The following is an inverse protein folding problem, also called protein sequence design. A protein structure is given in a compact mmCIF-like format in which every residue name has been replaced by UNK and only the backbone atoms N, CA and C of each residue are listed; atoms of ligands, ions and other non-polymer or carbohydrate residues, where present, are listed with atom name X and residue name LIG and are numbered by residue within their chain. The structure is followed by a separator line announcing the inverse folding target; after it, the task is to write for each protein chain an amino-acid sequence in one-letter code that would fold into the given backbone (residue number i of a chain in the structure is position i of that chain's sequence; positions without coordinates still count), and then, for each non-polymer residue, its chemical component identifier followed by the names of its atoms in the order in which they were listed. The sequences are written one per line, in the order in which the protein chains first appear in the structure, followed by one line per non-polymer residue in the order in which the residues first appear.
data_IF_361604908484
#
_entry.id   IF_361604908484
#
_cell.length_a   1.000
_cell.length_b   1.000
_cell.length_c   1.000
_cell.angle_alpha   90.00
_cell.angle_beta   90.00
_cell.angle_gamma   90.00
#
_symmetry.space_group_name_H-M   'P 1'
#
loop_
_entity.id
_entity.type
_entity.pdbx_description
1 polymer ?
#
# COMPACT_ATOMS: atom_id res chain seq x y z
N UNK A 1 -2.11 -18.28 -11.97
CA UNK A 1 -1.08 -18.09 -12.79
C UNK A 1 -0.07 -17.92 -11.76
N UNK A 2 2.02 -17.91 -12.30
CA UNK A 2 2.28 -16.48 -11.50
C UNK A 2 1.91 -15.52 -12.12
N UNK A 3 1.60 -15.71 -13.53
CA UNK A 3 1.64 -13.90 -14.04
C UNK A 3 0.10 -12.95 -13.10
N UNK A 4 -0.27 -13.72 -12.80
CA UNK A 4 -1.49 -13.17 -11.95
C UNK A 4 -1.31 -12.69 -10.50
N UNK A 5 -0.06 -13.10 -9.43
CA UNK A 5 0.91 -12.45 -8.71
C UNK A 5 1.33 -11.60 -9.00
N UNK A 6 1.73 -11.50 -10.27
CA UNK A 6 2.48 -9.66 -10.30
C UNK A 6 1.78 -9.12 -10.54
N UNK A 7 0.38 -9.03 -10.60
CA UNK A 7 -0.36 -7.85 -10.93
C UNK A 7 -1.02 -7.11 -9.55
N UNK A 8 -0.29 -7.96 -8.20
CA UNK A 8 -1.09 -7.87 -6.72
C UNK A 8 0.74 -7.01 -6.64
N UNK A 9 1.52 -6.71 -6.95
CA UNK A 9 2.83 -6.58 -6.67
C UNK A 9 2.97 -5.27 -7.29
N UNK A 10 3.81 -4.75 -5.95
CA UNK A 10 4.12 -3.31 -6.33
C UNK A 10 5.46 -3.42 -7.07
N UNK A 11 5.36 -3.90 -8.58
CA UNK A 11 6.84 -4.22 -8.71
C UNK A 11 7.67 -2.91 -9.23
N UNK A 12 8.89 -3.37 -8.52
CA UNK A 12 10.21 -2.26 -8.42
C UNK A 12 9.65 -0.98 -8.05
N UNK A 13 8.39 -0.35 -6.87
CA UNK A 13 8.05 0.91 -5.96
C UNK A 13 9.42 0.74 -5.44
N UNK A 14 10.28 0.04 -4.50
CA UNK A 14 11.59 0.27 -3.80
C UNK A 14 12.51 0.95 -4.40
N UNK A 15 12.73 0.49 -5.86
CA UNK A 15 13.16 1.56 -6.98
C UNK A 15 13.16 3.18 -7.07
N UNK A 16 11.63 3.16 -7.15
CA UNK A 16 11.59 4.44 -7.05
C UNK A 16 11.57 5.48 -6.42
N UNK A 17 11.88 5.02 -5.13
CA UNK A 17 12.72 5.79 -3.96
C UNK A 17 14.50 5.45 -3.57
N UNK A 18 14.40 4.88 -3.85
CA UNK A 18 16.62 4.63 -3.86
C UNK A 18 17.10 6.36 -4.22
N UNK A 19 16.67 6.94 -4.94
CA UNK A 19 17.09 8.48 -4.75
C UNK A 19 17.28 8.75 -3.28
N UNK A 20 16.14 8.82 -2.99
CA UNK A 20 15.20 9.35 -1.56
C UNK A 20 16.17 8.71 -0.30
N UNK A 21 16.67 7.53 -0.93
CA UNK A 21 17.15 6.17 0.13
C UNK A 21 18.92 7.01 0.57
N UNK A 22 18.82 6.72 -0.91
CA UNK A 22 20.46 7.66 -0.70
C UNK A 22 20.86 8.98 -0.36
N UNK A 23 19.61 9.98 0.08
CA UNK A 23 19.87 11.21 0.97
C UNK A 23 19.55 10.98 1.93
N UNK A 24 19.55 9.98 2.11
CA UNK A 24 19.53 9.89 3.70
C UNK A 24 18.10 9.77 4.49
N UNK A 25 17.17 9.60 3.67
CA UNK A 25 15.68 9.45 3.98
C UNK A 25 15.57 7.85 4.48
N UNK A 26 14.66 7.52 5.72
CA UNK A 26 14.70 6.60 6.26
C UNK A 26 13.46 5.36 5.79
N UNK A 27 14.10 4.92 5.52
CA UNK A 27 13.06 3.89 4.78
C UNK A 27 12.82 1.92 5.47
N UNK A 28 11.88 1.70 5.09
CA UNK A 28 11.19 0.24 5.39
C UNK A 28 10.48 -0.17 4.00
N UNK A 29 11.25 -1.62 3.46
CA UNK A 29 10.97 -2.08 2.62
C UNK A 29 9.85 -3.31 2.83
N UNK A 30 9.18 -3.88 1.87
CA UNK A 30 8.17 -5.17 2.59
C UNK A 30 8.91 -5.86 1.57
N UNK A 31 9.40 -6.77 2.23
CA UNK A 31 10.42 -8.15 0.71
C UNK A 31 9.32 -9.32 0.60
N UNK A 32 8.16 -9.78 1.40
CA UNK A 32 7.26 -9.98 1.33
C UNK A 32 6.00 -10.11 0.17
N UNK A 33 5.87 -11.16 -0.82
CA UNK A 33 4.66 -10.96 -1.79
C UNK A 33 3.22 -10.65 -1.36
N UNK A 34 2.63 -9.62 -1.52
CA UNK A 34 1.15 -9.21 -1.64
C UNK A 34 0.68 -10.36 -1.10
N UNK A 35 0.58 -11.31 -2.25
CA UNK A 35 -0.57 -12.30 -2.09
C UNK A 35 -0.21 -13.18 -1.25
N UNK A 36 0.88 -13.24 0.00
CA UNK A 36 1.73 -13.82 0.82
C UNK A 36 0.26 -12.95 2.04
N UNK A 37 0.86 -11.97 2.53
CA UNK A 37 0.09 -11.49 3.18
C UNK A 37 0.37 -9.66 2.85
N UNK A 38 -0.87 -9.14 2.62
CA UNK A 38 -0.88 -7.56 2.65
C UNK A 38 -0.34 -6.42 3.83
N UNK A 39 0.53 -6.45 3.90
CA UNK A 39 1.06 -5.11 5.31
C UNK A 39 0.17 -4.08 5.03
N UNK A 40 -0.85 -3.76 3.88
CA UNK A 40 -1.62 -2.42 4.00
C UNK A 40 -3.32 -3.40 4.13
N UNK A 41 -3.19 -3.88 5.10
CA UNK A 41 -4.22 -4.93 5.56
C UNK A 41 -4.14 -4.97 6.54
N UNK A 42 -5.86 -4.59 7.45
CA UNK A 42 -5.90 -4.81 9.03
C UNK A 42 -6.03 -6.53 9.64
N UNK A 43 -5.28 -6.87 10.19
CA UNK A 43 -5.48 -7.89 10.83
C UNK A 43 -6.59 -9.05 10.50
N UNK A 44 -7.86 -8.28 11.01
CA UNK A 44 -9.28 -8.13 10.81
C UNK A 44 -9.81 -8.25 9.33
N UNK A 45 -8.92 -7.94 8.49
CA UNK A 45 -9.36 -7.73 7.47
C UNK A 45 -8.87 -9.56 6.83
N UNK A 46 -8.81 -10.41 7.45
CA UNK A 46 -8.92 -11.64 7.15
C UNK A 46 -9.93 -12.11 6.61
N UNK A 47 -10.15 -13.00 5.38
CA UNK A 47 -11.37 -13.79 5.13
C UNK A 47 -11.38 -15.07 5.42
N UNK A 48 -12.95 -15.26 6.56
CA UNK A 48 -12.87 -16.33 7.33
C UNK A 48 -12.58 -17.82 6.15
N UNK A 49 -12.87 -17.57 5.09
CA UNK A 49 -12.98 -19.00 3.81
C UNK A 49 -11.76 -19.18 3.66
N UNK A 50 -10.72 -18.70 3.84
CA UNK A 50 -9.12 -18.79 3.96
C UNK A 50 -8.38 -19.55 5.12
N UNK A 51 -9.45 -19.66 6.29
CA UNK A 51 -9.03 -20.24 7.52
C UNK A 51 -9.37 -21.74 7.55
N UNK A 52 -8.80 -22.87 7.73
CA UNK A 52 -9.35 -24.30 8.28
C UNK A 52 -8.83 -24.88 9.04
N UNK A 53 -9.20 -25.50 9.94
CA UNK A 53 -9.94 -24.66 10.96
C UNK A 53 -10.89 -23.73 10.92
N UNK A 54 -11.78 -23.07 11.20
CA UNK A 54 -12.19 -21.54 11.34
C UNK A 54 -11.35 -21.42 12.89
N UNK A 55 -11.35 -20.33 12.64
CA UNK A 55 -10.68 -19.49 14.33
C UNK A 55 -11.90 -19.24 15.39
N UNK A 56 -11.35 -19.43 15.99
CA UNK A 56 -12.88 -19.44 17.40
C UNK A 56 -12.72 -18.04 17.75
N UNK A 57 -13.65 -17.57 18.27
CA UNK A 57 -13.52 -16.01 18.53
C UNK A 57 -13.44 -15.06 18.10
N UNK A 58 -12.91 -15.24 16.08
CA UNK A 58 -12.36 -14.13 15.48
C UNK A 58 -13.60 -13.77 14.62
N UNK A 59 -13.31 -12.55 14.79
CA UNK A 59 -13.93 -11.38 14.44
C UNK A 59 -13.92 -10.82 12.78
N UNK A 60 -14.10 -11.16 11.90
CA UNK A 60 -13.50 -10.47 10.46
C UNK A 60 -13.72 -9.26 10.40
N UNK A 61 -13.37 -8.18 9.59
CA UNK A 61 -14.08 -6.61 9.56
C UNK A 61 -15.40 -7.20 8.03
N UNK A 62 -15.57 -6.39 7.89
CA UNK A 62 -16.59 -6.13 6.77
C UNK A 62 -16.10 -5.33 5.53
N UNK A 63 -15.22 -4.90 5.77
CA UNK A 63 -14.34 -4.04 4.36
C UNK A 63 -14.98 -4.75 2.81
N UNK A 64 -14.76 -3.73 2.12
CA UNK A 64 -15.05 -3.73 0.91
C UNK A 64 -13.67 -4.87 0.54
N UNK A 65 -12.74 -4.29 0.43
CA UNK A 65 -11.61 -5.40 0.09
C UNK A 65 -11.91 -6.46 0.57
N UNK A 66 -11.66 -7.23 1.72
CA UNK A 66 -12.15 -8.81 2.17
C UNK A 66 -13.14 -8.65 1.62
N UNK A 67 -14.19 -8.35 1.03
CA UNK A 67 -15.56 -9.02 0.29
C UNK A 67 -15.00 -9.03 -1.24
N UNK A 68 -14.39 -8.34 -1.66
CA UNK A 68 -13.79 -8.40 -3.00
C UNK A 68 -12.96 -9.64 -2.77
N UNK A 69 -12.45 -10.03 -2.05
CA UNK A 69 -11.30 -10.88 -1.82
C UNK A 69 -9.48 -10.62 -1.96
N UNK A 70 -9.51 -9.15 -1.62
CA UNK A 70 -8.40 -8.72 -1.25
C UNK A 70 -8.18 -8.41 0.13
N UNK A 71 -8.42 -8.97 0.60
CA UNK A 71 -8.23 -9.00 2.53
C UNK A 71 -6.74 -8.90 2.53
N UNK A 72 -6.48 -9.25 4.10
CA UNK A 72 -5.08 -9.52 4.80
C UNK A 72 -4.64 -10.56 4.30
N UNK A 73 -4.94 -12.04 3.73
CA UNK A 73 -4.53 -12.41 2.38
C UNK A 73 -5.30 -12.90 1.04
N UNK A 74 -4.91 -11.95 0.53
CA UNK A 74 -5.78 -11.98 -0.90
C UNK A 74 -6.19 -13.33 -1.09
N UNK A 75 -7.30 -13.82 -1.48
CA UNK A 75 -8.09 -14.84 -1.69
C UNK A 75 -8.34 -14.67 -3.32
N UNK A 76 -8.73 -13.69 -4.06
CA UNK A 76 -8.99 -13.93 -5.63
C UNK A 76 -9.00 -12.67 -6.12
N UNK A 77 -8.14 -12.51 -7.79
CA UNK A 77 -8.37 -11.50 -8.28
C UNK A 77 -9.70 -11.85 -9.74
N UNK A 78 -9.93 -10.73 -9.31
CA UNK A 78 -11.32 -10.39 -10.58
C UNK A 78 -11.44 -11.41 -11.90
N UNK A 79 -10.08 -11.16 -12.76
CA UNK A 79 -9.85 -11.61 -13.91
C UNK A 79 -9.31 -13.45 -13.71
N UNK A 80 -8.77 -13.69 -12.53
CA UNK A 80 -8.04 -15.44 -12.53
C UNK A 80 -8.44 -16.09 -11.35
N UNK A 81 -9.67 -15.86 -10.55
CA UNK A 81 -10.33 -16.37 -9.62
C UNK A 81 -9.53 -16.61 -8.65
N UNK A 82 -9.88 -17.70 -8.06
CA UNK A 82 -8.82 -18.21 -6.27
C UNK A 82 -7.40 -18.39 -6.28
N UNK A 83 -6.30 -17.94 -5.81
CA UNK A 83 -5.01 -17.86 -5.94
C UNK A 83 -4.52 -19.27 -4.96
N UNK A 84 -5.26 -19.32 -3.98
CA UNK A 84 -4.90 -20.73 -3.12
C UNK A 84 -5.90 -21.90 -3.41
N UNK A 85 -4.97 -23.04 -3.52
CA UNK A 85 -5.75 -24.44 -4.23
C UNK A 85 -6.35 -24.35 -2.25
N UNK A 86 -5.91 -24.51 -1.24
CA UNK A 86 -7.00 -24.85 -0.20
C UNK A 86 -6.85 -23.57 0.81
N UNK A 87 -8.02 -23.62 1.83
CA UNK A 87 -7.47 -22.50 3.25
C UNK A 87 -6.31 -22.57 3.86
N UNK A 88 -5.99 -22.01 4.34
CA UNK A 88 -4.66 -21.73 5.38
C UNK A 88 -5.13 -22.91 6.75
N UNK A 89 -4.16 -23.03 7.47
CA UNK A 89 -4.04 -23.10 8.56
C UNK A 89 -4.09 -21.52 9.70
N UNK A 90 -4.61 -21.88 11.19
CA UNK A 90 -4.63 -20.71 12.01
C UNK A 90 -3.39 -20.63 12.44
N UNK A 91 -2.43 -21.71 12.20
CA UNK A 91 -0.97 -21.40 12.42
C UNK A 91 -0.22 -20.59 11.53
N UNK A 92 -0.47 -21.15 10.39
CA UNK A 92 0.14 -20.27 9.49
C UNK A 92 0.01 -19.08 9.00
N UNK A 93 -1.82 -18.51 9.58
CA UNK A 93 -2.07 -16.82 9.82
C UNK A 93 -1.72 -16.41 10.73
N UNK A 94 -0.94 -17.19 12.42
CA UNK A 94 -0.57 -16.64 13.57
C UNK A 94 1.00 -16.23 12.94
N UNK A 95 1.89 -17.24 12.39
CA UNK A 95 2.85 -17.16 12.26
C UNK A 95 2.98 -15.94 10.77
N UNK A 96 2.26 -15.15 9.76
CA UNK A 96 2.58 -14.15 9.32
C UNK A 96 2.38 -13.07 10.03
N UNK A 97 1.52 -13.24 10.71
CA UNK A 97 1.26 -11.80 11.74
C UNK A 97 2.31 -11.51 12.26
N UNK A 98 2.68 -12.73 13.09
CA UNK A 98 3.45 -12.33 14.01
C UNK A 98 5.24 -12.07 13.82
N UNK A 99 5.44 -12.82 12.35
CA UNK A 99 6.80 -12.64 11.87
C UNK A 99 7.40 -11.27 10.62
N UNK A 100 5.93 -11.49 10.38
CA UNK A 100 6.09 -10.34 9.46
C UNK A 100 5.06 -8.98 9.42
N UNK A 101 3.93 -9.24 9.79
CA UNK A 101 3.10 -8.19 9.46
C UNK A 101 3.03 -7.41 11.17
N UNK A 102 2.87 -7.62 11.91
CA UNK A 102 3.67 -7.23 13.29
C UNK A 102 4.81 -6.18 13.36
N UNK A 103 6.10 -7.45 12.81
CA UNK A 103 6.84 -6.46 12.66
C UNK A 103 7.63 -5.32 12.18
N UNK A 104 6.76 -5.38 10.93
CA UNK A 104 6.78 -4.32 9.72
C UNK A 104 5.85 -2.84 10.30
N UNK A 105 4.96 -3.53 10.78
CA UNK A 105 4.11 -1.84 11.56
C UNK A 105 4.53 -1.56 12.65
N UNK A 106 5.50 -2.34 13.81
CA UNK A 106 6.73 -1.48 14.68
C UNK A 106 7.68 -1.04 13.99
N UNK A 107 8.14 -1.52 13.34
CA UNK A 107 9.31 -0.48 12.32
C UNK A 107 8.36 0.34 12.23
N UNK A 108 7.62 0.72 11.47
CA UNK A 108 7.36 2.09 11.09
C UNK A 108 6.90 2.78 12.29
N UNK A 109 5.84 2.34 13.15
CA UNK A 109 5.71 3.28 14.22
C UNK A 109 7.23 3.51 15.10
N UNK A 110 7.93 3.18 15.49
CA UNK A 110 9.28 3.07 16.16
C UNK A 110 10.02 4.18 15.24
N UNK A 111 9.58 4.05 13.83
CA UNK A 111 10.91 5.25 13.08
C UNK A 111 10.25 6.36 13.12
N UNK A 112 8.54 6.68 12.86
CA UNK A 112 8.08 7.64 12.91
C UNK A 112 8.17 8.56 14.95
N UNK A 113 8.10 7.82 15.49
CA UNK A 113 8.20 8.30 17.53
C UNK A 113 9.82 8.88 17.08
N UNK A 114 11.01 8.28 16.48
CA UNK A 114 12.14 8.68 16.59
C UNK A 114 12.04 10.23 15.93
N UNK A 115 11.74 10.18 14.32
CA UNK A 115 11.52 11.00 13.87
C UNK A 115 10.77 12.50 14.21
N UNK A 116 9.48 12.25 14.74
CA UNK A 116 8.67 12.82 15.28
C UNK A 116 9.48 13.60 16.60
N UNK A 117 10.11 12.61 17.44
CA UNK A 117 10.66 13.28 18.82
C UNK A 117 12.01 14.38 18.36
N UNK A 118 12.70 13.82 17.81
CA UNK A 118 14.30 14.50 17.01
C UNK A 118 13.86 15.81 16.25
N UNK A 119 12.52 15.99 15.40
CA UNK A 119 12.22 17.25 14.63
C UNK A 119 10.90 17.75 15.14
N UNK A 120 10.42 17.05 16.28
CA UNK A 120 8.69 17.83 16.31
C UNK A 120 7.50 17.08 15.36
N UNK A 121 8.06 16.69 14.26
CA UNK A 121 7.47 15.84 13.17
C UNK A 121 7.54 15.26 12.37
N UNK A 122 6.67 14.25 12.02
CA UNK A 122 7.53 13.02 11.13
C UNK A 122 6.46 13.24 9.47
N UNK A 123 6.94 12.56 8.81
CA UNK A 123 6.04 12.39 7.23
C UNK A 123 6.12 10.71 6.98
N UNK A 124 4.76 10.20 7.22
CA UNK A 124 5.05 9.03 6.34
C UNK A 124 4.69 9.18 4.92
N UNK A 125 5.44 8.59 4.37
CA UNK A 125 5.48 8.48 2.74
C UNK A 125 5.17 6.90 2.15
N UNK A 126 3.64 6.39 2.14
CA UNK A 126 3.61 5.25 1.65
C UNK A 126 3.96 5.12 0.09
N UNK A 127 4.55 4.52 -0.47
CA UNK A 127 4.46 4.48 -2.00
C UNK A 127 3.83 3.03 -2.35
N UNK A 128 3.57 2.81 -3.31
CA UNK A 128 2.64 2.07 -4.16
C UNK A 128 3.20 2.10 -5.77
N UNK A 129 2.39 1.04 -6.41
CA UNK A 129 2.05 1.33 -7.61
C UNK A 129 0.94 0.97 -8.13
N UNK A 130 0.58 1.40 -9.77
CA UNK A 130 -0.99 1.20 -9.60
C UNK A 130 -0.61 0.69 -10.77
N UNK A 131 -2.03 -0.10 -11.68
CA UNK A 131 -2.14 -0.26 -13.33
C UNK A 131 -2.06 0.88 -14.00
N UNK A 132 -1.93 0.89 -14.74
CA UNK A 132 -2.22 2.58 -15.89
C UNK A 132 -3.96 2.81 -15.60
N UNK A 133 -5.00 3.34 -15.10
CA UNK A 133 -5.61 4.19 -15.37
C UNK A 133 -6.49 4.38 -16.55
N UNK A 134 -8.12 3.69 -16.67
CA UNK A 134 -8.60 4.00 -17.75
C UNK A 134 -9.12 5.66 -17.59
N UNK A 135 -9.13 6.37 -18.71
CA UNK A 135 -9.16 7.87 -18.74
C UNK A 135 -10.81 8.09 -18.39
N UNK A 136 -11.49 8.42 -17.31
CA UNK A 136 -12.85 8.79 -17.24
C UNK A 136 -12.92 11.00 -17.00
N UNK A 137 -11.08 11.15 -17.11
CA UNK A 137 -10.91 12.19 -17.55
C UNK A 137 -9.64 12.74 -18.16
N UNK A 138 -9.52 13.34 -19.17
CA UNK A 138 -7.99 13.31 -20.13
C UNK A 138 -7.38 14.82 -19.58
N UNK A 139 -6.15 14.46 -19.08
CA UNK A 139 -5.69 13.47 -18.90
C UNK A 139 -5.71 12.33 -18.05
N UNK A 140 -5.74 10.94 -18.31
CA UNK A 140 -6.02 10.17 -17.50
C UNK A 140 -4.54 10.33 -15.87
N UNK A 141 -5.10 10.20 -14.63
CA UNK A 141 -3.92 10.62 -13.83
C UNK A 141 -2.97 9.35 -13.75
N UNK A 142 -1.46 9.99 -13.78
CA UNK A 142 -0.43 9.13 -13.60
C UNK A 142 0.21 9.10 -12.15
N UNK A 143 -0.25 9.72 -11.58
CA UNK A 143 0.00 9.66 -10.11
C UNK A 143 -1.42 10.13 -9.24
N UNK A 144 -1.43 9.14 -8.53
CA UNK A 144 -2.18 9.47 -7.14
C UNK A 144 -1.90 9.68 -5.57
N UNK A 145 -2.51 10.90 -5.40
CA UNK A 145 -2.02 10.98 -4.37
C UNK A 145 -3.27 11.05 -3.10
N UNK A 146 -2.67 10.23 -2.17
CA UNK A 146 -4.04 10.15 -0.59
C UNK A 146 -3.64 10.38 0.53
N UNK A 147 -4.46 11.30 0.98
CA UNK A 147 -4.44 11.67 2.41
C UNK A 147 -5.49 11.11 3.28
N UNK A 148 -6.12 10.37 3.20
CA UNK A 148 -7.55 10.32 3.37
C UNK A 148 -9.08 11.00 3.72
N UNK A 149 -8.46 11.95 2.24
CA UNK A 149 -9.77 13.02 2.68
C UNK A 149 -9.39 13.95 3.64
N UNK A 150 -8.02 14.16 3.52
CA UNK A 150 -7.77 15.32 5.06
C UNK A 150 -7.09 14.38 6.20
N UNK A 151 -7.63 13.13 6.46
CA UNK A 151 -7.70 12.86 7.56
C UNK A 151 -5.97 12.14 8.23
N UNK A 152 -4.99 12.14 7.19
CA UNK A 152 -3.78 11.48 7.46
C UNK A 152 -2.70 12.18 7.53
N UNK A 153 -3.01 13.77 6.84
CA UNK A 153 -2.04 14.49 6.70
C UNK A 153 -2.70 16.18 6.47
N UNK A 154 -2.45 17.26 6.69
CA UNK A 154 -3.08 18.29 6.29
C UNK A 154 -2.71 18.52 4.37
N UNK A 155 -3.86 19.55 4.08
CA UNK A 155 -3.92 19.16 2.68
C UNK A 155 -2.80 19.47 2.14
N UNK A 156 -1.76 20.47 2.70
CA UNK A 156 -0.37 21.11 2.04
C UNK A 156 0.25 19.89 1.69
N UNK A 157 0.75 19.26 2.08
CA UNK A 157 1.62 17.87 1.89
C UNK A 157 0.53 17.17 0.26
N UNK A 158 -0.25 17.25 0.34
CA UNK A 158 -0.83 16.83 -1.16
C UNK A 158 -0.98 17.92 -2.08
N UNK A 159 -0.69 18.93 -1.79
CA UNK A 159 -0.61 20.60 -3.02
C UNK A 159 0.56 20.47 -3.49
N UNK A 160 1.83 20.20 -2.42
CA UNK A 160 3.32 20.05 -2.50
C UNK A 160 3.57 19.37 -3.95
N UNK A 161 3.04 18.00 -3.56
CA UNK A 161 3.20 17.11 -4.13
C UNK A 161 2.39 16.95 -5.79
N UNK A 162 1.06 17.47 -5.42
CA UNK A 162 0.45 17.45 -7.05
C UNK A 162 0.90 19.13 -7.68
N UNK A 163 1.56 20.10 -7.32
CA UNK A 163 2.37 21.25 -7.63
C UNK A 163 3.55 20.54 -8.54
N UNK A 164 3.98 19.70 -7.90
CA UNK A 164 5.13 19.08 -8.10
C UNK A 164 5.02 17.83 -9.12
N UNK A 165 3.86 17.19 -9.40
CA UNK A 165 3.79 16.68 -10.27
C UNK A 165 3.32 17.18 -11.74
N UNK A 166 2.60 18.21 -11.37
CA UNK A 166 2.26 19.27 -12.36
C UNK A 166 3.38 19.97 -13.52
N UNK A 167 4.37 20.62 -12.27
CA UNK A 167 5.56 20.83 -13.03
C UNK A 167 6.96 19.68 -13.51
N UNK A 168 6.38 18.84 -13.45
CA UNK A 168 7.07 17.92 -14.05
C UNK A 168 5.86 17.11 -15.24
N UNK A 169 5.06 17.92 -16.04
CA UNK A 169 3.75 17.60 -16.82
C UNK A 169 3.35 16.40 -16.71
N UNK A 170 3.27 15.67 -15.28
CA UNK A 170 2.98 14.51 -14.99
C UNK A 170 1.19 14.78 -14.35
N UNK A 171 0.08 13.87 -15.31
CA UNK A 171 -1.31 14.11 -14.51
C UNK A 171 -1.00 13.62 -13.52
N UNK A 172 -1.79 14.28 -12.00
CA UNK A 172 -1.75 14.14 -10.73
C UNK A 172 -3.47 14.14 -10.23
N UNK A 173 -3.90 12.98 -9.55
CA UNK A 173 -5.18 13.29 -8.98
C UNK A 173 -5.09 12.89 -7.27
N UNK A 174 -5.74 13.48 -6.60
CA UNK A 174 -5.58 13.49 -5.03
C UNK A 174 -7.11 12.38 -4.62
N UNK A 175 -6.56 11.09 -3.91
CA UNK A 175 -7.54 10.43 -3.06
C UNK A 175 -7.91 9.58 -4.30
N UNK A 176 -8.17 9.45 -5.38
CA UNK A 176 -9.09 9.24 -6.25
C UNK A 176 -8.66 8.69 -7.49
N UNK A 177 -8.92 7.49 -7.35
CA UNK A 177 -9.33 6.49 -6.95
C UNK A 177 -9.01 5.59 -5.69
N UNK A 178 -7.63 6.26 -5.22
CA UNK A 178 -6.86 5.42 -4.20
C UNK A 178 -6.54 6.26 -3.17
N UNK A 179 -7.59 6.75 -1.76
CA UNK A 179 -7.60 7.87 -0.94
C UNK A 179 -6.39 7.07 0.07
N UNK A 180 -5.89 6.28 -0.13
CA UNK A 180 -5.04 5.29 1.50
C UNK A 180 -5.86 4.78 1.92
N UNK A 181 -5.03 3.38 2.55
CA UNK A 181 -5.96 2.53 3.50
C UNK A 181 -5.18 2.59 4.78
N UNK A 182 -5.02 1.13 5.39
CA UNK A 182 -4.63 0.55 6.61
C UNK A 182 -3.39 1.46 7.05
N UNK A 183 -2.26 1.11 6.54
CA UNK A 183 -1.17 2.03 6.93
C UNK A 183 -1.35 3.24 7.64
N UNK A 184 -2.29 4.42 6.56
CA UNK A 184 -2.67 5.64 6.68
C UNK A 184 -3.46 6.05 8.00
N UNK A 185 -4.41 4.96 7.93
CA UNK A 185 -4.94 4.60 8.99
C UNK A 185 -4.44 4.62 10.25
N UNK A 186 -3.44 3.48 10.34
CA UNK A 186 -2.98 2.93 11.36
C UNK A 186 -1.77 4.00 11.92
N UNK A 187 -1.04 3.99 11.07
CA UNK A 187 0.29 5.30 11.39
C UNK A 187 0.02 6.64 11.41
N UNK A 188 -1.26 7.35 10.62
CA UNK A 188 -1.27 8.96 10.57
C UNK A 188 -1.99 8.65 12.14
N UNK A 189 -1.47 10.51 12.79
CA UNK A 189 -2.21 10.64 13.64
C UNK A 189 -1.50 12.12 13.81
N UNK A 190 -2.51 13.00 13.20
CA UNK A 190 -2.43 14.53 12.99
C UNK A 190 -1.91 15.53 14.36
N UNK A 191 -2.87 15.03 15.09
CA UNK A 191 -2.70 15.32 16.52
C UNK A 191 -1.59 15.41 17.43
N UNK A 192 -0.89 14.47 17.07
CA UNK A 192 0.50 14.05 17.38
C UNK A 192 1.65 14.08 16.73
N UNK A 193 1.37 14.93 15.53
CA UNK A 193 2.40 15.55 14.82
C UNK A 193 2.92 14.45 13.70
N UNK A 194 2.46 13.62 13.65
CA UNK A 194 3.16 12.48 12.79
C UNK A 194 1.80 12.27 11.46
N UNK A 195 2.18 12.79 10.64
CA UNK A 195 1.30 12.67 8.97
C UNK A 195 2.04 11.61 8.40
N UNK A 196 0.95 10.93 7.12
CA UNK A 196 1.01 10.22 6.41
C UNK A 196 0.23 10.13 5.21
N UNK A 197 0.71 10.10 4.23
CA UNK A 197 0.76 10.09 2.40
C UNK A 197 0.78 9.34 1.68
N UNK A 198 -0.17 8.59 1.06
CA UNK A 198 0.36 7.53 0.03
C UNK A 198 0.81 7.97 -1.20
N UNK A 199 1.19 7.53 -2.22
CA UNK A 199 1.62 7.79 -3.76
C UNK A 199 1.38 6.33 -4.10
N UNK A 200 0.53 6.71 -5.19
CA UNK A 200 0.81 5.65 -6.32
C UNK A 200 0.86 6.11 -7.37
N UNK A 201 2.00 5.40 -7.79
CA UNK A 201 2.85 5.47 -9.13
C UNK A 201 2.38 4.99 -10.55
N UNK A 202 1.61 5.11 -11.57
CA UNK A 202 1.46 4.25 -12.67
C UNK A 202 2.53 3.32 -13.52
N UNK A 203 2.28 1.79 -13.62
CA UNK A 203 3.67 1.36 -13.57
C UNK A 203 3.96 1.65 -15.08
N UNK A 204 3.29 2.18 -16.07
CA UNK A 204 4.05 2.79 -17.51
C UNK A 204 4.66 3.58 -17.34
N UNK A 205 4.70 4.05 -16.57
CA UNK A 205 5.48 5.68 -16.06
C UNK A 205 7.57 4.78 -16.03
N UNK A 206 7.85 3.68 -15.74
CA UNK A 206 8.78 2.76 -15.16
C UNK A 206 9.37 1.50 -15.25
N UNK A 207 8.22 0.94 -16.03
CA UNK A 207 8.00 -0.40 -16.25
C UNK A 207 7.69 -0.79 -18.31
N UNK A 208 7.97 -1.86 -18.01
CA UNK A 208 7.93 -2.06 -20.03
C UNK A 208 6.28 -2.14 -20.44
N UNK A 209 6.39 -2.58 -21.47
CA UNK A 209 4.80 -2.15 -22.36
C UNK A 209 3.64 -3.28 -21.60
N UNK A 210 4.60 -4.44 -20.90
CA UNK A 210 4.07 -5.14 -20.16
C UNK A 210 3.79 -5.08 -18.55
N UNK A 211 4.68 -4.48 -18.50
CA UNK A 211 4.46 -3.43 -16.97
C UNK A 211 5.03 -5.08 -16.27
N UNK A 212 6.37 -5.22 -16.70
CA UNK A 212 6.78 -6.63 -15.97
C UNK A 212 8.32 -6.18 -15.20
N UNK A 213 9.14 -5.69 -16.04
CA UNK A 213 10.25 -5.42 -15.85
C UNK A 213 10.61 -4.01 -16.19
N UNK A 214 11.64 -2.95 -15.41
CA UNK A 214 11.95 -2.03 -15.54
C UNK A 214 12.36 -1.85 -16.97
N UNK A 215 11.65 -0.68 -17.84
CA UNK A 215 11.75 -0.18 -19.10
C UNK A 215 12.05 1.88 -18.97
N UNK A 216 11.96 2.14 -20.17
CA UNK A 216 12.27 3.49 -20.16
C UNK A 216 11.14 4.52 -20.15
N UNK A 217 10.19 4.14 -20.01
CA UNK A 217 9.14 4.69 -18.71
C UNK A 217 8.31 5.56 -20.30
#
# INVERSE_FOLDING_TARGET
SPEDLLRLEDRYADRLVAPAIAAGTAAIVAHRARAWIDLNRAEDDLDPEMVSPRMDGFKASNSLKMRGGLGLIPRRLLHAGDLWKRPLSSEDIKHRLEQFHRPYHLAIERSLLNIRNRFGTALLVDVHSMPPLTATAMPAPRIVIGDRFGQSAPSLYAEMLIERARSLNVAAALNHPYPGDYILRRHGNAQGNIHAIQIEVDRSLYLDSMLREPGPG
#
